data_IF_065137055591
#
_entry.id   IF_065137055591
#
_cell.length_a   1.000
_cell.length_b   1.000
_cell.length_c   1.000
_cell.angle_alpha   90.00
_cell.angle_beta   90.00
_cell.angle_gamma   90.00
#
_symmetry.space_group_name_H-M   'P 1'
#
loop_
_entity.id
_entity.type
_entity.pdbx_description
1 polymer ?
#
# COMPACT_ATOMS: atom_id res chain seq x y z
N UNK A 1 16.90 41.24 -24.57
CA UNK A 1 16.48 39.68 -24.13
C UNK A 1 14.78 39.25 -24.59
N UNK A 2 15.35 38.40 -25.91
CA UNK A 2 13.96 38.01 -26.42
C UNK A 2 12.94 36.90 -25.24
N UNK A 3 11.76 36.95 -25.34
CA UNK A 3 10.90 35.63 -24.59
C UNK A 3 11.10 34.42 -25.04
N UNK A 4 11.19 34.13 -26.16
CA UNK A 4 11.91 33.17 -26.39
C UNK A 4 13.59 32.41 -26.13
N UNK A 5 14.23 33.39 -25.98
CA UNK A 5 15.74 33.39 -25.85
C UNK A 5 15.67 32.51 -24.36
N UNK A 6 14.82 33.25 -23.80
CA UNK A 6 14.56 33.23 -22.34
C UNK A 6 14.15 31.81 -21.84
N UNK A 7 12.68 31.12 -22.50
CA UNK A 7 12.10 30.08 -23.05
C UNK A 7 13.08 28.94 -23.08
N UNK A 8 14.06 29.16 -24.10
CA UNK A 8 15.18 28.51 -24.72
C UNK A 8 16.17 27.77 -23.55
N UNK A 9 16.76 29.03 -22.59
CA UNK A 9 17.64 28.58 -21.74
C UNK A 9 16.70 27.89 -20.38
N UNK A 10 15.52 28.27 -20.54
CA UNK A 10 14.91 27.67 -19.08
C UNK A 10 14.67 26.11 -19.30
N UNK A 11 14.08 25.78 -20.84
CA UNK A 11 14.08 24.44 -21.31
C UNK A 11 14.97 23.41 -21.38
N UNK A 12 16.28 23.96 -22.22
CA UNK A 12 17.44 23.68 -22.20
C UNK A 12 18.02 23.08 -20.57
N UNK A 13 18.01 23.97 -19.56
CA UNK A 13 18.23 23.41 -17.94
C UNK A 13 17.41 22.59 -17.86
N UNK A 14 16.03 22.52 -17.83
CA UNK A 14 15.21 21.98 -17.47
C UNK A 14 15.56 19.93 -18.00
N UNK A 15 15.77 20.01 -19.26
CA UNK A 15 15.86 19.11 -20.14
C UNK A 15 17.45 18.51 -19.44
N UNK A 16 18.11 18.98 -19.19
CA UNK A 16 19.66 18.52 -18.54
C UNK A 16 19.16 18.07 -17.60
N UNK A 17 18.21 18.71 -16.59
CA UNK A 17 18.09 17.97 -15.25
C UNK A 17 16.96 17.16 -15.53
N UNK A 18 16.12 16.51 -15.77
CA UNK A 18 15.53 15.44 -16.40
C UNK A 18 16.48 14.56 -16.84
N UNK A 19 17.43 14.45 -17.54
CA UNK A 19 18.33 13.30 -17.66
C UNK A 19 18.88 12.97 -16.79
N UNK A 20 19.61 14.18 -16.24
CA UNK A 20 20.46 13.37 -15.06
C UNK A 20 19.40 12.84 -13.29
N UNK A 21 18.21 13.45 -14.06
CA UNK A 21 17.23 13.02 -12.91
C UNK A 21 17.21 11.69 -13.42
N UNK A 22 16.92 11.24 -14.40
CA UNK A 22 16.46 10.07 -14.80
C UNK A 22 17.68 8.98 -14.62
N UNK A 23 18.72 9.28 -14.51
CA UNK A 23 19.72 8.47 -14.67
C UNK A 23 20.04 8.02 -12.56
N UNK A 24 19.88 8.93 -12.17
CA UNK A 24 19.57 8.59 -10.37
C UNK A 24 18.33 7.65 -10.50
N UNK A 25 17.24 7.89 -10.73
CA UNK A 25 15.81 6.80 -10.41
C UNK A 25 15.82 5.55 -11.19
N UNK A 26 16.87 5.96 -12.39
CA UNK A 26 16.65 4.48 -13.41
C UNK A 26 17.28 3.25 -12.54
N UNK A 27 18.08 3.78 -11.63
CA UNK A 27 18.96 2.69 -10.61
C UNK A 27 18.15 2.48 -9.22
N UNK A 28 17.47 3.03 -9.24
CA UNK A 28 15.98 2.92 -7.33
C UNK A 28 15.06 2.32 -8.20
N UNK A 29 14.39 1.14 -7.14
CA UNK A 29 13.22 0.77 -7.41
C UNK A 29 12.36 1.68 -6.58
N UNK A 30 12.30 2.85 -6.71
CA UNK A 30 11.61 3.53 -6.37
C UNK A 30 9.98 3.93 -6.46
N UNK A 31 9.15 3.51 -5.98
CA UNK A 31 7.97 3.49 -5.72
C UNK A 31 7.29 4.79 -5.18
N UNK A 32 6.58 5.37 -6.04
CA UNK A 32 5.89 6.29 -6.07
C UNK A 32 4.13 6.42 -5.06
N UNK A 33 4.08 6.27 -3.90
CA UNK A 33 3.32 5.71 -2.87
C UNK A 33 2.60 7.51 -2.73
N UNK A 34 1.98 7.89 -3.28
CA UNK A 34 1.61 9.11 -2.51
C UNK A 34 0.15 8.95 -2.31
N UNK A 35 -0.58 7.91 -3.10
CA UNK A 35 -1.97 7.86 -3.16
C UNK A 35 -2.20 7.53 -1.79
N UNK A 36 -3.15 8.28 -1.05
CA UNK A 36 -3.98 7.15 0.31
C UNK A 36 -4.16 5.76 -0.10
N UNK A 37 -4.64 5.14 -0.65
CA UNK A 37 -4.34 3.53 -0.65
C UNK A 37 -3.10 2.98 -0.84
N UNK A 38 -2.26 3.53 -1.26
CA UNK A 38 -0.52 3.14 -1.77
C UNK A 38 0.05 3.66 -0.38
N UNK A 39 -0.52 5.06 0.12
CA UNK A 39 0.36 5.05 1.12
C UNK A 39 -0.21 3.90 2.69
N UNK A 40 -1.45 3.65 2.62
CA UNK A 40 -2.12 3.31 3.51
C UNK A 40 -1.39 2.22 3.81
N UNK A 41 -1.50 1.13 2.87
CA UNK A 41 -0.65 -0.68 2.41
C UNK A 41 0.52 -0.52 2.49
N UNK A 42 1.01 0.60 2.40
CA UNK A 42 2.71 0.57 2.33
C UNK A 42 3.26 0.70 3.86
N UNK A 43 2.38 1.21 4.46
CA UNK A 43 2.24 1.61 6.10
C UNK A 43 2.16 0.48 7.19
N UNK A 44 1.43 -0.42 6.25
CA UNK A 44 0.71 -1.66 7.09
C UNK A 44 1.82 -2.28 6.55
N UNK A 45 2.44 -2.72 5.38
CA UNK A 45 2.96 -3.76 5.20
C UNK A 45 4.79 -3.35 5.37
N UNK A 46 5.03 -2.31 5.82
CA UNK A 46 6.61 -2.12 6.30
C UNK A 46 6.52 -2.38 7.79
N UNK A 47 5.44 -2.85 8.49
CA UNK A 47 5.13 -3.52 10.06
C UNK A 47 5.08 -4.31 10.29
N UNK A 48 6.10 -4.99 11.76
CA UNK A 48 5.27 -6.36 11.62
C UNK A 48 3.90 -6.59 12.38
N UNK A 49 3.45 -7.79 11.54
CA UNK A 49 2.07 -8.46 11.43
C UNK A 49 1.82 -9.54 12.55
N UNK A 50 0.76 -8.90 13.05
CA UNK A 50 0.60 -10.15 14.25
C UNK A 50 -1.19 -10.26 13.77
N UNK A 51 -0.85 -11.49 14.18
CA UNK A 51 -2.51 -12.20 14.00
C UNK A 51 -3.21 -12.61 15.07
N UNK A 52 -4.67 -12.68 15.34
CA UNK A 52 -5.43 -12.55 15.96
C UNK A 52 -6.24 -14.11 16.14
N UNK A 53 -6.69 -14.80 16.81
CA UNK A 53 -7.05 -16.08 17.13
C UNK A 53 -7.84 -16.55 16.19
N UNK A 54 -8.68 -15.73 15.77
CA UNK A 54 -10.07 -15.50 14.71
C UNK A 54 -8.85 -15.35 13.13
N UNK A 55 -7.89 -14.18 12.75
CA UNK A 55 -7.57 -14.78 11.55
C UNK A 55 -6.49 -16.12 11.40
N UNK A 56 -5.67 -16.35 13.07
CA UNK A 56 -4.93 -17.29 12.71
C UNK A 56 -5.57 -18.99 12.36
N UNK A 57 -7.35 -18.76 12.62
CA UNK A 57 -7.96 -20.10 12.32
C UNK A 57 -8.51 -20.13 10.72
N UNK A 58 -8.46 -18.79 10.34
CA UNK A 58 -8.73 -18.61 9.04
C UNK A 58 -7.30 -18.69 8.02
N UNK A 59 -6.45 -18.63 8.51
CA UNK A 59 -5.11 -19.06 8.04
C UNK A 59 -4.55 -20.30 7.75
N UNK A 60 -5.01 -20.74 9.12
CA UNK A 60 -4.47 -22.35 9.06
C UNK A 60 -5.32 -22.85 8.12
N UNK A 61 -7.19 -23.05 8.06
CA UNK A 61 -8.11 -22.94 7.28
C UNK A 61 -8.09 -22.86 6.43
N UNK A 62 -6.95 -21.83 5.53
CA UNK A 62 -7.06 -21.70 4.30
C UNK A 62 -6.25 -22.01 3.64
N UNK A 63 -4.71 -22.67 4.48
CA UNK A 63 -3.26 -22.63 4.40
C UNK A 63 -2.61 -21.62 3.93
N UNK A 64 -2.93 -20.37 4.18
CA UNK A 64 -2.09 -19.01 3.55
C UNK A 64 -0.99 -19.10 4.21
N UNK A 65 -0.16 -18.76 3.74
CA UNK A 65 1.51 -18.38 3.97
C UNK A 65 1.60 -16.81 4.28
N UNK A 66 2.48 -16.42 5.09
CA UNK A 66 2.71 -15.45 5.76
C UNK A 66 3.29 -14.07 4.06
N UNK A 67 4.03 -14.75 3.41
CA UNK A 67 4.09 -14.42 2.06
C UNK A 67 2.98 -13.68 0.92
N UNK A 68 2.01 -14.67 1.09
CA UNK A 68 0.30 -14.72 0.63
C UNK A 68 -0.32 -13.42 1.38
N UNK A 69 -0.40 -13.27 2.80
CA UNK A 69 -0.83 -12.46 3.84
C UNK A 69 -0.47 -10.90 3.34
N UNK A 70 0.98 -11.08 3.31
CA UNK A 70 1.68 -9.75 3.19
C UNK A 70 1.77 -9.00 1.60
N UNK A 71 1.60 -9.99 0.40
CA UNK A 71 1.09 -9.40 -0.92
C UNK A 71 -0.62 -9.23 -1.11
N UNK A 72 -1.42 -10.12 -0.29
CA UNK A 72 -2.85 -9.71 0.05
C UNK A 72 -2.98 -8.35 0.49
N UNK A 73 -2.18 -7.85 1.85
CA UNK A 73 -2.20 -6.43 2.09
C UNK A 73 -1.55 -5.32 1.18
N UNK A 74 -0.18 -5.65 0.68
CA UNK A 74 0.34 -4.82 -0.21
C UNK A 74 -0.19 -3.99 -1.54
N UNK A 75 -1.03 -5.06 -2.26
CA UNK A 75 -1.49 -5.31 -3.69
C UNK A 75 -2.70 -5.05 -3.11
N UNK A 76 -3.44 -4.77 -2.18
CA UNK A 76 -5.05 -4.75 -2.12
C UNK A 76 -5.70 -3.33 -1.98
N UNK A 77 -7.00 -2.95 -2.15
CA UNK A 77 -7.38 -1.95 -2.25
C UNK A 77 -8.74 -1.13 -1.07
N UNK A 78 -7.82 -0.39 0.00
CA UNK A 78 -8.29 0.52 1.10
C UNK A 78 -9.67 0.61 0.80
N UNK A 79 -10.94 0.32 1.25
CA UNK A 79 -11.75 1.05 1.35
C UNK A 79 -11.94 1.85 2.83
N UNK A 80 -11.86 3.37 2.59
CA UNK A 80 -11.60 4.18 3.37
C UNK A 80 -13.27 4.39 3.99
N UNK A 81 -14.67 4.02 3.72
CA UNK A 81 -15.74 4.04 3.90
C UNK A 81 -16.17 3.11 5.35
N UNK A 82 -15.70 1.70 4.91
CA UNK A 82 -15.93 1.07 6.11
C UNK A 82 -14.46 0.81 6.96
N UNK A 83 -13.98 1.90 6.61
CA UNK A 83 -12.12 2.04 7.47
C UNK A 83 -12.60 2.93 9.10
N UNK A 84 -12.72 2.67 9.88
CA UNK A 84 -12.53 3.40 11.09
C UNK A 84 -11.29 4.61 11.11
N UNK A 85 -10.71 5.32 10.32
CA UNK A 85 -9.51 6.18 10.08
C UNK A 85 -9.44 7.15 11.52
N UNK A 86 -10.07 7.15 12.22
CA UNK A 86 -10.29 8.29 13.40
C UNK A 86 -9.90 7.40 14.57
N UNK A 87 -10.01 6.38 14.68
CA UNK A 87 -9.95 5.59 16.30
C UNK A 87 -8.08 5.76 16.26
N UNK A 88 -8.56 5.81 17.21
CA UNK A 88 -7.34 5.78 18.46
C UNK A 88 -7.24 5.10 19.09
N UNK A 89 -6.14 4.45 19.81
CA UNK A 89 -4.65 4.72 19.36
C UNK A 89 -4.27 3.94 18.05
N UNK A 90 -5.23 2.97 17.38
CA UNK A 90 -4.83 2.09 16.17
C UNK A 90 -6.38 2.58 15.43
N UNK A 91 -6.07 2.72 14.41
CA UNK A 91 -6.63 2.86 12.72
C UNK A 91 -7.01 1.51 12.37
N UNK A 92 -8.36 1.17 12.05
CA UNK A 92 -8.92 -0.15 11.29
C UNK A 92 -9.10 0.21 9.87
N UNK A 93 -8.43 -0.40 8.93
CA UNK A 93 -8.73 -0.78 7.46
C UNK A 93 -9.20 -1.66 7.25
N UNK A 94 -10.15 -1.56 6.27
CA UNK A 94 -10.82 -2.49 5.56
C UNK A 94 -10.14 -2.50 3.77
N UNK A 95 -9.45 -3.90 4.05
CA UNK A 95 -8.63 -4.09 2.98
C UNK A 95 -9.10 -5.22 2.02
N UNK A 96 -9.47 -4.90 0.90
CA UNK A 96 -10.02 -5.95 -0.44
C UNK A 96 -9.32 -6.59 -1.15
N UNK A 97 -9.43 -7.56 -1.49
CA UNK A 97 -7.88 -7.98 -2.76
C UNK A 97 -9.44 -9.75 -3.12
N UNK A 98 -8.30 -10.06 -4.28
CA UNK A 98 -8.68 -11.36 -4.70
C UNK A 98 -7.34 -12.58 -4.32
N UNK A 99 -8.03 -13.67 -4.03
CA UNK A 99 -7.34 -14.84 -4.04
C UNK A 99 -7.68 -15.95 -4.23
N UNK A 100 -6.66 -16.53 -5.91
CA UNK A 100 -7.65 -17.47 -6.32
C UNK A 100 -9.12 -17.42 -6.73
N UNK A 101 -8.73 -15.57 -7.51
CA UNK A 101 -10.31 -15.66 -8.60
C UNK A 101 -11.33 -15.55 -7.51
N UNK A 102 -11.42 -15.45 -5.51
CA UNK A 102 -12.37 -15.31 -4.91
C UNK A 102 -11.54 -14.14 -3.92
N UNK A 103 -13.12 -13.01 -3.98
CA UNK A 103 -12.70 -11.70 -3.46
C UNK A 103 -12.72 -12.10 -1.99
N UNK A 104 -11.62 -11.29 -1.44
CA UNK A 104 -11.40 -11.42 0.31
C UNK A 104 -11.50 -9.82 0.90
N UNK A 105 -11.79 -9.87 2.01
CA UNK A 105 -11.45 -9.06 2.80
C UNK A 105 -11.16 -9.04 3.73
N UNK A 106 -10.10 -8.26 4.48
CA UNK A 106 -9.43 -8.32 5.26
C UNK A 106 -9.56 -7.03 5.75
N UNK A 107 -9.64 -7.31 7.83
CA UNK A 107 -9.70 -6.32 8.52
C UNK A 107 -8.47 -6.13 9.70
N UNK A 108 -7.61 -5.07 9.35
CA UNK A 108 -6.15 -4.88 10.14
C UNK A 108 -6.48 -3.80 11.04
N UNK A 109 -6.26 -3.88 12.16
CA UNK A 109 -5.69 -2.71 13.18
C UNK A 109 -4.20 -2.51 12.81
N UNK A 110 -3.88 -1.17 12.57
CA UNK A 110 -2.83 -0.29 12.29
C UNK A 110 -2.21 0.55 13.02
N UNK A 111 -1.42 0.24 14.08
CA UNK A 111 -0.79 0.59 15.36
C UNK A 111 0.16 1.45 14.78
N UNK A 112 0.63 2.56 15.08
CA UNK A 112 1.96 3.47 14.86
C UNK A 112 3.20 2.36 14.70
N UNK A 113 3.78 1.12 15.57
CA UNK A 113 4.51 0.00 15.87
C UNK A 113 4.40 -0.89 15.30
N UNK A 114 2.98 -1.29 15.03
CA UNK A 114 2.43 -2.81 14.81
C UNK A 114 1.48 -2.98 13.52
N UNK A 115 1.03 -3.72 13.12
CA UNK A 115 -0.12 -4.60 12.27
C UNK A 115 -0.85 -5.61 13.43
N UNK A 116 -1.78 -5.99 13.17
CA UNK A 116 -2.56 -6.82 13.73
C UNK A 116 -3.81 -7.15 12.71
N UNK A 117 -3.79 -8.27 12.38
CA UNK A 117 -4.76 -8.84 11.34
C UNK A 117 -5.67 -9.25 12.17
N UNK A 118 -6.79 -8.87 11.83
CA UNK A 118 -8.08 -9.66 12.58
C UNK A 118 -8.92 -10.36 12.47
N UNK A 119 -9.31 -9.81 10.73
CA UNK A 119 -10.18 -11.12 10.30
C UNK A 119 -9.59 -11.39 9.11
N UNK A 120 -9.68 -12.53 8.26
CA UNK A 120 -9.93 -13.03 6.95
C UNK A 120 -10.71 -13.66 6.40
N UNK A 121 -11.81 -13.07 5.11
CA UNK A 121 -12.79 -13.27 5.01
C UNK A 121 -13.67 -13.49 3.34
N UNK A 122 -13.83 -14.62 3.01
CA UNK A 122 -13.88 -14.77 1.49
C UNK A 122 -15.12 -14.10 1.41
N UNK A 123 -15.17 -13.16 0.57
CA UNK A 123 -17.18 -12.84 0.30
C UNK A 123 -17.93 -13.68 -0.87
N UNK A 124 -18.76 -14.34 0.08
CA UNK A 124 -19.44 -15.20 -0.85
C UNK A 124 -19.89 -14.07 -2.16
N UNK A 125 -20.18 -15.00 -3.65
CA UNK A 125 -20.72 -14.27 -4.36
C UNK A 125 -22.54 -13.92 -3.92
#
# INVERSE_FOLDING_TARGET
MNIYQRFGYYLGGFAIGLIILAFFLSGKRTSCDYGPNARTVKNISSKPIFYSAQAQNSINKNQLDSLTILNLIKYGEVDFSMSKTKQEPCKVYTIFNAFKEQPIKLVIENCDSLATLNTIEYIKP
#
